data_IF_034613877031
#
_entry.id   IF_034613877031
#
_cell.length_a   1.000
_cell.length_b   1.000
_cell.length_c   1.000
_cell.angle_alpha   90.00
_cell.angle_beta   90.00
_cell.angle_gamma   90.00
#
_symmetry.space_group_name_H-M   'P 1'
#
loop_
_entity.id
_entity.type
_entity.pdbx_description
1 polymer ?
#
# COMPACT_ATOMS: atom_id res chain seq x y z
N UNK A 1 -6.15 -24.46 63.07
CA UNK A 1 -5.63 -25.99 63.97
C UNK A 1 -5.52 -26.56 62.36
N UNK A 2 -3.86 -26.84 62.60
CA UNK A 2 -2.73 -27.29 61.69
C UNK A 2 -3.43 -26.68 60.02
N UNK A 3 -2.07 -27.27 59.51
CA UNK A 3 -0.63 -27.12 59.51
C UNK A 3 -0.28 -26.33 58.63
N UNK A 4 0.72 -25.47 59.16
CA UNK A 4 2.66 -24.95 58.69
C UNK A 4 3.55 -26.05 57.71
N UNK A 5 4.22 -25.62 56.64
CA UNK A 5 5.45 -26.04 56.07
C UNK A 5 4.63 -26.77 55.27
N UNK A 6 5.58 -26.50 54.05
CA UNK A 6 6.55 -26.96 53.10
C UNK A 6 7.35 -25.71 51.79
N UNK A 7 8.29 -24.65 52.24
CA UNK A 7 9.28 -24.26 51.73
C UNK A 7 9.65 -24.76 50.72
N UNK A 8 9.23 -25.01 49.42
CA UNK A 8 10.53 -25.27 48.27
C UNK A 8 11.09 -24.15 47.65
N UNK A 9 12.36 -23.52 48.15
CA UNK A 9 12.72 -22.40 47.16
C UNK A 9 13.16 -23.39 46.19
N UNK A 10 12.54 -23.18 44.44
CA UNK A 10 12.96 -23.70 43.33
C UNK A 10 14.10 -21.93 42.79
N UNK A 11 15.19 -22.46 43.45
CA UNK A 11 16.46 -21.47 42.62
C UNK A 11 16.15 -21.43 41.37
N UNK A 12 15.89 -19.85 40.97
CA UNK A 12 16.44 -19.71 39.47
C UNK A 12 17.98 -19.89 39.46
N UNK A 13 18.09 -20.61 38.45
CA UNK A 13 19.46 -20.96 38.03
C UNK A 13 19.45 -19.69 37.26
N UNK A 14 21.19 -19.05 37.49
CA UNK A 14 21.92 -18.06 36.27
C UNK A 14 21.49 -17.95 35.29
N UNK A 15 21.42 -17.22 35.16
CA UNK A 15 20.73 -16.56 33.64
C UNK A 15 21.76 -16.65 32.63
N UNK A 16 21.51 -18.16 31.49
CA UNK A 16 22.43 -17.79 30.33
C UNK A 16 22.75 -16.73 30.25
N UNK A 17 23.63 -15.68 30.39
CA UNK A 17 24.03 -14.77 29.07
C UNK A 17 25.08 -15.42 28.60
N UNK A 18 24.39 -15.39 27.37
CA UNK A 18 24.83 -15.72 25.91
C UNK A 18 25.88 -14.90 25.65
N UNK A 19 27.13 -14.94 26.23
CA UNK A 19 28.07 -13.86 25.58
C UNK A 19 28.01 -13.85 24.07
N UNK A 20 27.37 -12.89 23.20
CA UNK A 20 27.56 -13.35 21.88
C UNK A 20 28.96 -12.17 21.49
N UNK A 21 30.25 -12.89 21.34
CA UNK A 21 31.42 -12.59 21.04
C UNK A 21 31.54 -11.46 20.05
N UNK A 22 31.99 -10.61 20.25
CA UNK A 22 32.38 -8.86 19.13
C UNK A 22 33.50 -9.28 18.06
N UNK A 23 33.21 -8.53 17.38
CA UNK A 23 34.33 -8.85 15.69
C UNK A 23 35.52 -9.09 16.22
N UNK A 24 36.20 -8.35 17.54
CA UNK A 24 37.24 -7.79 18.05
C UNK A 24 37.92 -9.41 19.04
N UNK A 25 37.11 -10.04 19.24
CA UNK A 25 36.73 -11.08 19.75
C UNK A 25 37.21 -12.82 19.15
N UNK A 26 36.32 -11.98 17.86
CA UNK A 26 36.12 -13.42 16.88
C UNK A 26 38.04 -13.33 16.03
N UNK A 27 38.57 -11.73 16.03
CA UNK A 27 39.67 -11.64 15.54
C UNK A 27 41.15 -12.03 16.11
N UNK A 28 40.70 -12.10 17.14
CA UNK A 28 41.77 -12.40 18.19
C UNK A 28 41.77 -14.52 18.30
N UNK A 29 40.88 -15.16 18.13
CA UNK A 29 40.37 -16.43 18.38
C UNK A 29 40.69 -17.34 17.42
N UNK A 30 41.19 -15.95 15.75
CA UNK A 30 41.72 -16.71 14.66
C UNK A 30 43.07 -16.05 14.06
N UNK A 31 43.59 -15.36 15.19
CA UNK A 31 44.64 -14.54 14.69
C UNK A 31 45.09 -14.24 13.34
N UNK A 32 43.95 -13.10 13.18
CA UNK A 32 43.36 -12.57 12.57
C UNK A 32 43.26 -10.50 12.57
N UNK A 33 43.49 -9.71 12.02
CA UNK A 33 43.25 -8.47 11.98
C UNK A 33 42.01 -8.34 11.58
N UNK A 34 40.79 -7.63 12.80
CA UNK A 34 39.30 -7.44 12.40
C UNK A 34 39.16 -7.12 11.03
N UNK A 35 39.55 -6.53 10.28
CA UNK A 35 39.36 -5.90 8.70
C UNK A 35 39.33 -7.10 8.12
N UNK A 36 40.52 -8.30 8.20
CA UNK A 36 40.74 -9.33 7.57
C UNK A 36 39.06 -10.38 7.96
N UNK A 37 38.78 -10.11 9.00
CA UNK A 37 38.04 -10.85 9.44
C UNK A 37 36.42 -10.67 9.12
N UNK A 38 36.16 -9.33 8.80
CA UNK A 38 35.32 -8.83 8.37
C UNK A 38 34.96 -9.07 7.03
N UNK A 39 36.07 -8.93 6.36
CA UNK A 39 35.97 -9.19 4.77
C UNK A 39 35.94 -10.65 4.13
N UNK A 40 36.47 -11.31 5.31
CA UNK A 40 35.74 -12.71 4.49
C UNK A 40 34.91 -13.13 5.43
N UNK A 41 34.37 -12.43 6.44
CA UNK A 41 32.74 -12.99 6.31
C UNK A 41 31.75 -11.86 5.54
N UNK A 42 32.26 -11.25 4.83
CA UNK A 42 31.42 -10.74 3.75
C UNK A 42 32.07 -11.34 2.25
N UNK A 43 32.90 -12.22 2.39
CA UNK A 43 33.22 -13.12 0.70
C UNK A 43 33.55 -12.18 -0.03
N UNK A 44 34.83 -10.97 0.20
CA UNK A 44 35.57 -10.28 -0.61
C UNK A 44 36.89 -11.28 -1.21
N UNK A 45 36.61 -10.93 -2.48
CA UNK A 45 37.33 -11.61 -3.12
C UNK A 45 39.04 -11.82 -2.96
N UNK A 46 39.45 -10.70 -2.40
CA UNK A 46 40.92 -10.53 -1.73
C UNK A 46 41.46 -11.43 -0.81
N UNK A 47 40.67 -12.03 -0.29
CA UNK A 47 40.17 -13.05 0.91
C UNK A 47 40.56 -14.38 0.71
N UNK A 48 41.87 -15.30 0.75
CA UNK A 48 41.22 -16.42 0.12
C UNK A 48 40.13 -17.56 0.73
N UNK A 49 39.71 -18.28 -0.61
CA UNK A 49 39.22 -19.32 -0.04
C UNK A 49 38.71 -19.97 1.70
N UNK A 50 39.79 -20.16 1.31
CA UNK A 50 40.35 -21.24 3.21
C UNK A 50 40.00 -20.23 4.28
N UNK A 51 40.68 -18.99 4.05
CA UNK A 51 40.39 -17.93 5.02
C UNK A 51 39.17 -18.09 5.35
N UNK A 52 37.88 -17.54 4.36
CA UNK A 52 36.29 -16.74 4.73
C UNK A 52 36.11 -18.27 4.82
N UNK A 53 36.49 -19.92 4.67
CA UNK A 53 35.47 -20.76 5.28
C UNK A 53 36.25 -20.95 6.30
N UNK A 54 36.96 -20.72 6.93
CA UNK A 54 38.02 -20.83 8.35
C UNK A 54 37.40 -19.75 9.20
N UNK A 55 36.78 -18.76 8.55
CA UNK A 55 36.56 -17.83 9.77
C UNK A 55 35.03 -17.91 10.00
N UNK A 56 33.78 -18.29 8.85
CA UNK A 56 32.63 -18.83 8.79
C UNK A 56 32.51 -20.23 9.99
N UNK A 57 33.59 -20.55 9.73
CA UNK A 57 33.27 -21.69 10.56
C UNK A 57 33.11 -21.24 12.27
N UNK A 58 34.37 -20.89 12.29
CA UNK A 58 35.05 -20.34 14.16
C UNK A 58 33.46 -19.24 14.16
N UNK A 59 32.92 -18.31 13.33
CA UNK A 59 31.68 -17.23 13.80
C UNK A 59 30.73 -18.59 13.87
N UNK A 60 30.13 -19.26 13.13
CA UNK A 60 29.06 -20.39 13.71
C UNK A 60 28.78 -20.94 15.03
N UNK A 61 30.11 -21.48 15.39
CA UNK A 61 31.03 -22.32 16.40
C UNK A 61 31.15 -21.03 17.16
N UNK A 62 30.84 -19.88 17.17
CA UNK A 62 30.95 -19.07 18.34
C UNK A 62 29.95 -18.31 18.75
N UNK A 63 28.82 -18.36 17.79
CA UNK A 63 27.72 -17.63 17.55
C UNK A 63 27.59 -16.30 17.42
N UNK A 64 28.86 -15.61 16.77
CA UNK A 64 29.05 -14.70 16.50
C UNK A 64 27.91 -14.36 14.78
N UNK A 65 27.59 -13.30 15.44
CA UNK A 65 26.44 -12.50 14.50
C UNK A 65 27.03 -11.19 14.12
N UNK A 66 27.35 -11.10 12.60
CA UNK A 66 27.76 -9.49 12.38
C UNK A 66 27.09 -8.69 12.62
N UNK A 67 27.43 -7.56 13.19
CA UNK A 67 26.28 -6.66 13.34
C UNK A 67 26.22 -6.01 12.44
N UNK A 68 24.87 -5.75 11.88
CA UNK A 68 24.03 -5.17 10.78
C UNK A 68 24.07 -4.13 10.41
N UNK A 69 24.13 -3.44 11.80
CA UNK A 69 24.81 -1.56 12.26
C UNK A 69 25.92 -1.27 11.13
N UNK A 70 27.01 -2.42 11.92
CA UNK A 70 28.44 -2.08 11.12
C UNK A 70 28.37 -2.17 9.89
N UNK A 71 28.02 -2.86 9.01
CA UNK A 71 28.06 -3.66 7.99
C UNK A 71 27.26 -2.63 7.28
N UNK A 72 25.60 -2.27 7.71
CA UNK A 72 25.17 -0.73 6.51
C UNK A 72 25.84 -0.28 6.89
N UNK A 73 26.90 0.37 7.75
CA UNK A 73 27.72 1.70 7.91
C UNK A 73 29.07 1.46 7.22
N UNK A 74 29.96 0.15 6.37
CA UNK A 74 30.71 0.03 5.71
C UNK A 74 30.31 -0.06 4.36
N UNK A 75 29.21 -0.63 3.90
CA UNK A 75 28.45 -0.20 2.68
C UNK A 75 27.78 0.99 2.19
N UNK A 76 27.43 1.56 3.03
CA UNK A 76 26.66 3.30 2.83
C UNK A 76 25.16 3.29 2.48
N UNK A 77 25.17 1.81 2.59
CA UNK A 77 23.77 1.25 3.08
C UNK A 77 23.23 0.69 3.58
N UNK A 78 21.59 1.41 3.91
CA UNK A 78 20.87 0.72 4.93
C UNK A 78 20.06 -1.01 4.62
N UNK A 79 20.22 -1.07 3.65
CA UNK A 79 19.14 -2.19 2.95
C UNK A 79 17.98 -2.21 3.84
N UNK A 80 17.13 -1.02 3.83
CA UNK A 80 16.00 -0.71 4.14
C UNK A 80 15.05 0.22 3.40
N UNK A 81 13.82 0.14 3.14
CA UNK A 81 12.75 0.68 2.39
C UNK A 81 11.82 1.33 3.26
N UNK A 82 11.75 2.43 3.28
CA UNK A 82 10.49 3.31 4.32
C UNK A 82 9.18 3.44 3.32
N UNK A 83 8.20 3.17 4.01
CA UNK A 83 6.60 3.62 3.89
C UNK A 83 6.28 4.23 5.10
N UNK A 84 5.47 5.58 4.67
CA UNK A 84 4.69 6.66 5.69
C UNK A 84 3.07 6.30 5.73
N UNK A 85 2.30 6.11 6.22
CA UNK A 85 1.24 5.91 6.44
C UNK A 85 0.61 6.61 7.99
N UNK A 86 -0.95 7.30 7.34
CA UNK A 86 -1.56 8.04 8.09
C UNK A 86 -2.98 7.01 8.34
N UNK A 87 -3.31 7.00 9.83
CA UNK A 87 -4.29 5.73 10.12
C UNK A 87 -5.34 6.57 9.95
N UNK A 88 -5.69 7.81 9.76
CA UNK A 88 -6.88 8.48 9.80
C UNK A 88 -7.32 7.84 8.26
N UNK A 89 -6.88 6.94 6.95
CA UNK A 89 -7.09 6.17 5.82
C UNK A 89 -7.85 5.11 6.05
N UNK A 90 -7.87 4.17 7.11
CA UNK A 90 -8.61 3.28 7.25
C UNK A 90 -7.62 2.15 6.78
N UNK A 91 -6.12 2.18 6.52
CA UNK A 91 -4.96 1.44 5.74
C UNK A 91 -4.93 -0.21 6.56
N UNK A 92 -5.66 -0.55 7.49
CA UNK A 92 -5.02 -1.61 7.93
C UNK A 92 -7.00 -2.53 8.30
N UNK A 93 -7.70 -1.19 7.76
CA UNK A 93 -9.28 -2.27 7.27
C UNK A 93 -9.66 -2.54 6.13
N UNK A 94 -8.16 -1.88 5.51
CA UNK A 94 -8.78 -1.83 3.72
C UNK A 94 -7.95 -3.19 3.02
N UNK A 95 -8.58 -4.36 2.74
CA UNK A 95 -8.08 -5.50 2.27
C UNK A 95 -7.08 -5.51 0.97
N UNK A 96 -7.71 -4.17 0.07
CA UNK A 96 -6.13 -3.61 -0.97
C UNK A 96 -5.28 -3.20 -0.51
N UNK A 97 -5.17 -1.98 0.50
CA UNK A 97 -3.85 -1.72 0.93
C UNK A 97 -3.34 -3.04 1.30
N UNK A 98 -3.75 -4.41 2.41
CA UNK A 98 -2.98 -5.33 2.74
C UNK A 98 -2.87 -6.12 1.57
N UNK A 99 -2.75 -6.45 0.77
CA UNK A 99 -2.73 -7.25 -0.66
C UNK A 99 -1.64 -6.56 -1.20
N UNK A 100 -1.48 -4.89 -1.44
CA UNK A 100 -0.81 -3.85 -1.88
C UNK A 100 1.08 -4.01 -1.15
N UNK A 101 0.38 -4.34 0.27
CA UNK A 101 1.40 -4.55 1.04
C UNK A 101 2.26 -5.71 1.20
N UNK A 102 1.29 -6.83 1.24
CA UNK A 102 1.55 -8.28 0.76
C UNK A 102 2.61 -8.16 0.24
N UNK A 103 1.92 -7.58 -1.67
CA UNK A 103 2.94 -7.58 -2.47
C UNK A 103 4.61 -7.16 -2.62
N UNK A 104 4.62 -6.04 -2.44
CA UNK A 104 5.77 -5.08 -1.45
C UNK A 104 6.60 -5.98 -0.63
N UNK A 105 5.94 -6.27 0.88
CA UNK A 105 7.06 -7.05 1.99
C UNK A 105 7.81 -8.27 1.29
N UNK A 106 7.22 -9.40 0.25
CA UNK A 106 7.85 -10.58 -0.68
C UNK A 106 8.35 -9.73 -1.40
N UNK A 107 8.72 -8.97 -2.13
CA UNK A 107 9.41 -8.53 -3.18
C UNK A 107 10.61 -7.71 -2.57
N UNK A 108 10.39 -7.22 -1.66
CA UNK A 108 11.25 -6.57 -0.44
C UNK A 108 12.23 -7.03 0.04
N UNK A 109 11.91 -8.80 0.54
CA UNK A 109 12.62 -9.82 1.17
C UNK A 109 12.94 -10.54 0.31
N UNK A 110 12.78 -10.89 -0.70
CA UNK A 110 13.33 -11.52 -1.83
C UNK A 110 14.61 -10.58 -2.89
N UNK A 111 14.71 -9.28 -2.36
CA UNK A 111 16.10 -8.83 -2.64
C UNK A 111 16.39 -8.15 -1.28
N UNK A 112 16.54 -9.14 -0.35
CA UNK A 112 17.40 -8.72 1.04
C UNK A 112 17.61 -7.48 1.62
N UNK A 113 16.25 -6.60 1.55
CA UNK A 113 16.11 -5.50 2.64
C UNK A 113 14.74 -5.96 3.51
N UNK A 114 14.77 -4.40 4.51
CA UNK A 114 13.80 -4.62 5.53
C UNK A 114 12.71 -3.87 4.84
N UNK A 115 11.79 -3.47 5.69
CA UNK A 115 10.76 -2.85 5.32
C UNK A 115 10.36 -1.70 6.73
N UNK A 116 10.75 -0.30 6.67
CA UNK A 116 10.14 0.18 7.52
C UNK A 116 8.55 1.06 7.05
N UNK A 117 7.89 0.97 8.14
CA UNK A 117 6.52 1.48 7.75
C UNK A 117 5.99 2.48 9.34
N UNK A 118 6.60 3.79 8.79
CA UNK A 118 6.31 4.95 9.70
C UNK A 118 4.70 5.09 9.68
N UNK A 119 4.05 5.42 10.99
CA UNK A 119 2.46 5.87 11.27
C UNK A 119 2.67 7.01 11.74
N UNK A 120 1.88 7.92 11.06
CA UNK A 120 1.35 9.56 11.50
C UNK A 120 0.34 9.73 11.56
N UNK A 121 0.05 10.66 12.27
CA UNK A 121 -1.27 11.33 12.84
C UNK A 121 -1.97 11.52 12.12
N UNK A 122 -1.28 12.86 10.94
CA UNK A 122 -1.87 13.91 10.22
C UNK A 122 -0.63 13.46 9.00
N UNK A 123 -1.16 14.82 7.77
CA UNK A 123 -0.08 15.06 7.27
C UNK A 123 1.27 15.86 7.40
N UNK A 124 1.56 16.54 8.33
CA UNK A 124 2.27 17.09 8.78
C UNK A 124 3.45 16.05 9.05
N UNK A 125 3.10 15.21 10.44
CA UNK A 125 3.55 14.13 11.05
C UNK A 125 4.18 13.30 10.06
N UNK A 126 3.43 12.88 9.10
CA UNK A 126 3.86 12.32 7.82
C UNK A 126 4.94 12.85 7.30
N UNK A 127 4.72 14.06 6.70
CA UNK A 127 6.32 14.98 6.44
C UNK A 127 7.17 14.93 7.21
N UNK A 128 6.80 14.71 8.55
CA UNK A 128 8.25 14.81 9.61
C UNK A 128 8.38 13.29 9.37
N UNK A 129 7.75 12.74 9.54
CA UNK A 129 8.25 11.32 9.80
C UNK A 129 9.41 10.64 8.59
N UNK A 130 8.74 11.15 7.25
CA UNK A 130 9.49 10.87 6.05
C UNK A 130 11.08 11.35 6.02
N UNK A 131 11.14 12.66 6.43
CA UNK A 131 12.11 13.52 6.67
C UNK A 131 13.18 12.58 7.88
N UNK A 132 12.90 12.27 8.73
CA UNK A 132 13.45 11.58 9.77
C UNK A 132 14.00 10.32 9.30
N UNK A 133 13.52 9.61 8.30
CA UNK A 133 13.82 8.65 8.05
C UNK A 133 15.01 8.55 6.27
N UNK A 134 14.71 9.89 5.69
CA UNK A 134 15.68 10.23 4.92
C UNK A 134 17.09 11.15 5.20
N UNK A 135 17.00 11.67 6.38
CA UNK A 135 17.94 12.42 6.20
C UNK A 135 18.58 11.81 7.69
N UNK A 136 17.85 11.31 8.47
CA UNK A 136 18.65 10.06 9.40
C UNK A 136 19.27 9.18 8.91
N UNK A 137 19.19 9.16 6.83
CA UNK A 137 19.89 8.12 6.69
C UNK A 137 19.38 6.30 7.28
N UNK A 138 18.26 6.05 7.56
CA UNK A 138 17.33 4.89 8.18
C UNK A 138 16.91 4.34 7.07
N UNK A 139 16.70 4.94 5.74
CA UNK A 139 15.86 3.82 4.66
C UNK A 139 16.90 4.12 3.52
N UNK A 140 17.08 3.31 2.34
CA UNK A 140 18.02 3.58 0.84
C UNK A 140 17.25 4.27 -0.05
N UNK A 141 15.76 4.18 0.16
CA UNK A 141 14.41 4.26 -1.10
C UNK A 141 13.28 4.42 0.08
N UNK A 142 11.95 5.30 -0.90
CA UNK A 142 10.43 5.27 -0.40
C UNK A 142 9.90 4.81 -1.51
N UNK A 143 8.84 4.40 -0.53
CA UNK A 143 7.56 3.87 -1.49
C UNK A 143 6.55 5.19 -1.18
N UNK A 144 5.86 5.65 -1.88
CA UNK A 144 4.74 6.51 -1.55
C UNK A 144 3.39 5.95 -1.89
N UNK A 145 2.45 6.09 -1.05
CA UNK A 145 0.84 5.36 -1.73
C UNK A 145 -0.33 6.81 -1.50
N UNK A 146 -1.14 6.71 -1.52
CA UNK A 146 -2.24 7.56 -1.67
C UNK A 146 -1.62 8.83 -1.93
N UNK A 147 -1.51 9.14 -3.10
CA UNK A 147 -1.02 10.34 -4.22
C UNK A 147 -1.91 11.56 -4.28
N UNK A 148 -1.71 12.30 -3.44
CA UNK A 148 -2.06 13.83 -3.62
C UNK A 148 -2.12 14.46 -5.05
N UNK A 149 -2.87 14.90 -5.63
CA UNK A 149 -2.69 16.28 -6.82
C UNK A 149 -1.48 16.99 -6.75
N UNK A 150 -1.01 18.02 -5.72
CA UNK A 150 -0.07 18.36 -5.37
C UNK A 150 0.74 17.56 -4.11
N UNK A 151 1.22 16.77 -4.48
CA UNK A 151 2.29 16.39 -3.75
C UNK A 151 3.61 16.93 -2.87
N UNK A 152 3.88 16.94 -1.69
CA UNK A 152 4.74 17.62 -1.18
C UNK A 152 5.61 16.93 -1.18
N UNK A 153 5.34 15.70 -0.98
CA UNK A 153 6.43 14.40 -0.22
C UNK A 153 7.26 14.36 -1.89
N UNK A 154 6.83 14.08 -2.68
CA UNK A 154 7.24 13.98 -4.32
C UNK A 154 8.34 15.18 -4.94
N UNK A 155 7.88 16.46 -4.17
CA UNK A 155 8.43 17.70 -4.14
C UNK A 155 10.44 17.57 -3.85
N UNK A 156 9.71 17.15 -2.17
CA UNK A 156 10.78 16.97 -1.13
C UNK A 156 11.81 15.60 -1.43
N UNK A 157 11.55 14.55 -2.09
CA UNK A 157 12.49 13.67 -2.57
C UNK A 157 13.27 14.17 -3.18
N UNK A 158 12.49 14.77 -4.95
CA UNK A 158 13.09 15.20 -6.14
C UNK A 158 14.20 16.31 -5.77
N UNK A 159 13.80 16.93 -4.87
CA UNK A 159 15.35 18.28 -4.55
C UNK A 159 16.43 17.94 -3.68
N UNK A 160 16.42 16.34 -3.43
CA UNK A 160 17.02 15.49 -2.52
C UNK A 160 18.38 14.66 -3.50
N UNK A 161 17.29 14.69 -4.49
CA UNK A 161 17.59 13.28 -5.34
C UNK A 161 17.44 11.79 -4.62
N UNK A 162 16.81 11.93 -4.07
CA UNK A 162 16.26 10.79 -3.11
C UNK A 162 15.93 9.57 -4.23
N UNK A 163 16.48 8.25 -3.85
CA UNK A 163 15.36 7.20 -5.06
C UNK A 163 13.52 6.74 -4.10
N UNK A 164 12.68 7.09 -4.72
CA UNK A 164 11.86 6.59 -4.63
C UNK A 164 10.82 6.09 -5.57
N UNK A 165 9.47 5.15 -5.12
CA UNK A 165 8.51 5.40 -6.24
C UNK A 165 7.36 5.57 -5.80
N UNK A 166 6.67 6.04 -7.01
CA UNK A 166 4.76 6.00 -6.28
C UNK A 166 3.90 4.99 -6.63
N UNK A 167 2.86 4.37 -5.86
CA UNK A 167 2.17 3.65 -6.28
C UNK A 167 0.79 4.93 -6.44
N UNK A 168 0.59 4.88 -7.76
CA UNK A 168 -0.19 6.32 -8.04
C UNK A 168 0.71 7.13 -8.90
N UNK A 169 0.35 8.17 -9.48
CA UNK A 169 1.01 9.64 -10.00
C UNK A 169 0.02 11.05 -9.08
N UNK A 170 0.67 12.15 -9.33
CA UNK A 170 0.67 13.27 -8.77
C UNK A 170 0.80 14.32 -10.30
N UNK A 171 0.61 15.44 -10.11
CA UNK A 171 0.87 16.75 -11.31
C UNK A 171 1.89 17.29 -11.49
N UNK A 172 3.06 16.05 -10.57
CA UNK A 172 4.26 16.67 -10.96
C UNK A 172 5.16 16.57 -12.06
N UNK A 173 5.89 17.64 -12.70
CA UNK A 173 6.05 17.54 -14.25
C UNK A 173 7.85 17.49 -13.94
N UNK A 174 8.37 17.02 -13.18
CA UNK A 174 9.86 16.52 -13.10
C UNK A 174 9.39 14.99 -13.22
N UNK A 175 10.91 14.25 -14.30
CA UNK A 175 10.43 12.65 -13.94
C UNK A 175 10.59 11.97 -12.23
N UNK A 176 9.92 11.02 -12.87
CA UNK A 176 10.08 10.03 -11.08
C UNK A 176 9.13 8.91 -11.86
N UNK A 177 9.47 8.15 -11.24
CA UNK A 177 9.22 6.62 -11.05
C UNK A 177 7.91 6.15 -10.81
N UNK A 178 6.82 5.53 -11.51
CA UNK A 178 5.40 5.12 -10.78
C UNK A 178 4.57 3.97 -11.51
N UNK A 179 4.20 3.51 -10.80
CA UNK A 179 3.07 2.08 -11.35
C UNK A 179 1.72 2.95 -10.64
N UNK A 180 0.88 2.95 -11.67
CA UNK A 180 -0.40 3.00 -11.37
C UNK A 180 -1.52 2.37 -12.05
N UNK A 181 -2.57 2.45 -11.51
CA UNK A 181 -4.05 1.78 -11.95
C UNK A 181 -4.63 2.77 -12.43
N UNK A 182 -4.89 2.30 -13.86
CA UNK A 182 -6.00 3.11 -14.94
C UNK A 182 -7.43 3.29 -14.40
N UNK A 183 -7.66 4.19 -12.85
CA UNK A 183 -8.77 4.13 -12.98
C UNK A 183 -9.88 4.89 -13.57
N UNK A 184 -9.47 6.27 -14.23
CA UNK A 184 -10.00 6.91 -15.36
C UNK A 184 -10.67 6.04 -16.06
N UNK A 185 -9.47 5.04 -16.84
CA UNK A 185 -10.37 4.15 -17.69
C UNK A 185 -11.47 2.98 -17.22
N UNK A 186 -11.34 2.85 -15.98
CA UNK A 186 -11.88 1.85 -15.62
C UNK A 186 -13.18 2.51 -14.94
N UNK A 187 -13.10 3.60 -14.72
CA UNK A 187 -14.59 4.10 -14.07
C UNK A 187 -15.29 4.58 -15.78
N UNK A 188 -14.58 5.00 -16.79
CA UNK A 188 -15.21 5.61 -17.59
C UNK A 188 -15.84 4.09 -18.49
N UNK A 189 -15.00 3.25 -18.23
CA UNK A 189 -15.43 2.01 -19.00
C UNK A 189 -16.80 1.08 -18.40
N UNK A 190 -17.01 1.38 -16.72
CA UNK A 190 -18.04 1.18 -16.45
C UNK A 190 -19.29 1.40 -16.23
N UNK A 191 -19.01 2.86 -16.33
CA UNK A 191 -20.18 3.93 -16.83
C UNK A 191 -20.85 3.56 -18.06
N UNK A 192 -19.96 3.81 -18.93
CA UNK A 192 -20.05 2.91 -20.00
C UNK A 192 -20.64 1.86 -20.54
N UNK A 193 -20.49 0.41 -19.66
CA UNK A 193 -21.04 -0.41 -19.41
C UNK A 193 -22.58 -0.16 -19.06
N UNK A 194 -22.68 0.82 -18.03
CA UNK A 194 -23.96 1.17 -17.41
C UNK A 194 -25.06 1.85 -18.53
N UNK A 195 -24.58 2.64 -18.83
CA UNK A 195 -25.27 3.07 -20.13
C UNK A 195 -25.39 2.14 -21.27
N UNK A 196 -25.03 1.61 -21.28
CA UNK A 196 -25.04 0.51 -22.65
C UNK A 196 -26.21 -0.88 -22.14
N UNK A 197 -26.56 -0.69 -20.88
CA UNK A 197 -27.81 -1.64 -20.13
C UNK A 197 -28.75 -0.75 -20.43
N UNK A 198 -29.28 0.33 -20.44
CA UNK A 198 -29.87 1.57 -20.19
C UNK A 198 -29.97 2.55 -19.43
N UNK A 199 -29.35 2.55 -18.32
CA UNK A 199 -29.13 3.57 -17.13
C UNK A 199 -28.78 4.76 -17.57
N UNK A 200 -29.29 5.49 -17.07
CA UNK A 200 -29.77 7.08 -17.76
C UNK A 200 -29.23 7.96 -16.89
N UNK A 201 -29.32 7.81 -15.57
CA UNK A 201 -29.29 8.34 -14.28
C UNK A 201 -28.07 7.74 -13.69
N UNK A 202 -26.91 7.57 -13.36
CA UNK A 202 -25.96 7.24 -12.91
C UNK A 202 -25.16 7.75 -11.71
N UNK A 203 -25.31 7.54 -10.31
CA UNK A 203 -24.25 8.03 -9.40
C UNK A 203 -23.12 7.53 -9.06
N UNK A 204 -22.31 8.66 -8.82
CA UNK A 204 -21.24 8.39 -8.20
C UNK A 204 -20.91 8.83 -6.58
N UNK A 205 -20.57 7.71 -6.03
CA UNK A 205 -19.89 8.14 -4.91
C UNK A 205 -17.99 7.52 -4.43
N UNK A 206 -17.92 8.97 -4.59
CA UNK A 206 -16.69 9.10 -4.81
C UNK A 206 -15.46 9.56 -3.57
N UNK A 207 -14.40 9.41 -3.48
CA UNK A 207 -13.20 9.74 -2.62
C UNK A 207 -13.07 11.02 -2.01
N UNK A 208 -12.35 11.30 -1.49
CA UNK A 208 -12.00 12.46 -0.80
C UNK A 208 -10.91 13.25 -1.52
N UNK A 209 -11.74 14.67 -2.29
CA UNK A 209 -10.96 15.27 -3.04
C UNK A 209 -9.52 15.72 -2.52
N UNK A 210 -8.58 15.98 -3.76
CA UNK A 210 -7.14 16.20 -3.51
C UNK A 210 -6.49 15.08 -3.71
N UNK A 211 -6.96 14.26 -3.85
CA UNK A 211 -6.24 12.35 -4.45
C UNK A 211 -6.20 12.25 -5.50
N UNK A 212 -5.23 12.18 -5.94
CA UNK A 212 -5.13 11.49 -7.45
C UNK A 212 -6.20 10.67 -8.18
N UNK A 213 -6.52 9.52 -7.30
CA UNK A 213 -7.24 8.35 -7.39
C UNK A 213 -8.61 8.69 -7.60
N UNK A 214 -9.32 9.64 -6.86
CA UNK A 214 -10.84 10.22 -6.68
C UNK A 214 -10.82 10.95 -8.24
N UNK A 215 -9.64 12.20 -8.39
CA UNK A 215 -9.28 12.72 -9.43
C UNK A 215 -9.78 11.86 -10.75
N UNK A 216 -9.27 11.10 -10.73
CA UNK A 216 -9.10 10.20 -12.37
C UNK A 216 -10.63 9.22 -12.23
N UNK A 217 -10.83 8.73 -11.00
CA UNK A 217 -12.18 8.10 -11.07
C UNK A 217 -13.49 9.16 -11.62
N UNK A 218 -13.28 10.46 -11.02
CA UNK A 218 -14.62 11.69 -11.65
C UNK A 218 -14.29 11.48 -13.25
N UNK A 219 -13.06 12.11 -13.69
CA UNK A 219 -12.68 12.53 -15.01
C UNK A 219 -13.25 11.18 -15.66
N UNK A 220 -12.80 10.21 -15.49
CA UNK A 220 -13.48 8.69 -15.99
C UNK A 220 -14.84 8.26 -16.25
N UNK A 221 -15.71 8.77 -15.03
CA UNK A 221 -17.00 8.92 -14.43
C UNK A 221 -18.01 9.75 -15.69
N UNK A 222 -16.75 11.39 -16.00
CA UNK A 222 -17.45 12.58 -16.14
C UNK A 222 -17.52 12.24 -17.94
N UNK A 223 -16.36 11.23 -18.48
CA UNK A 223 -15.84 11.01 -19.49
C UNK A 223 -16.62 10.10 -19.96
N UNK A 224 -17.05 8.74 -19.36
CA UNK A 224 -18.12 7.97 -19.68
C UNK A 224 -19.40 7.92 -20.00
N UNK A 225 -19.93 8.94 -19.23
CA UNK A 225 -21.39 10.26 -19.51
C UNK A 225 -21.32 10.63 -20.58
N UNK A 226 -20.30 11.51 -21.25
CA UNK A 226 -20.49 12.26 -22.25
C UNK A 226 -20.39 11.27 -23.45
N UNK A 227 -19.08 9.96 -23.38
CA UNK A 227 -19.35 9.36 -24.64
C UNK A 227 -20.55 8.46 -24.86
N UNK A 228 -21.39 8.37 -23.99
CA UNK A 228 -22.77 7.35 -23.73
C UNK A 228 -23.84 8.66 -24.22
N UNK A 229 -23.68 9.74 -24.55
CA UNK A 229 -24.47 10.99 -24.57
C UNK A 229 -25.17 11.39 -23.18
N UNK A 230 -24.78 11.33 -22.34
CA UNK A 230 -25.85 11.66 -20.91
C UNK A 230 -25.29 12.65 -20.22
N UNK A 231 -25.95 13.42 -20.16
CA UNK A 231 -25.97 14.60 -19.34
C UNK A 231 -25.22 14.76 -17.85
N UNK A 232 -24.30 15.34 -17.51
CA UNK A 232 -23.51 15.23 -15.92
C UNK A 232 -24.43 15.96 -15.36
N UNK A 233 -25.22 14.88 -14.18
CA UNK A 233 -25.59 15.65 -12.71
C UNK A 233 -25.24 15.88 -11.87
N UNK A 234 -24.56 17.19 -11.69
CA UNK A 234 -24.20 17.46 -10.45
C UNK A 234 -24.60 16.97 -9.08
N UNK A 235 -25.76 17.17 -9.05
CA UNK A 235 -27.01 16.29 -7.56
C UNK A 235 -26.23 14.68 -7.71
N UNK A 236 -25.87 13.86 -8.75
CA UNK A 236 -25.67 12.51 -8.74
C UNK A 236 -24.34 12.48 -8.22
N UNK A 237 -23.26 13.37 -7.81
CA UNK A 237 -21.71 13.19 -7.75
C UNK A 237 -22.08 13.49 -5.90
N UNK A 238 -21.38 12.48 -5.00
CA UNK A 238 -20.88 12.82 -3.52
C UNK A 238 -19.70 12.40 -3.66
N UNK A 239 -18.98 13.43 -2.57
CA UNK A 239 -17.79 13.06 -1.82
C UNK A 239 -17.26 13.18 -0.95
N UNK A 240 -16.45 12.12 -0.12
CA UNK A 240 -16.52 12.43 1.65
C UNK A 240 -15.56 13.24 1.67
N UNK A 241 -15.60 14.40 2.83
CA UNK A 241 -14.72 15.05 3.58
C UNK A 241 -14.41 14.26 4.74
N UNK A 242 -13.38 12.66 4.81
CA UNK A 242 -13.33 12.51 6.19
C UNK A 242 -14.17 11.11 6.89
N UNK A 243 -13.39 10.54 7.38
CA UNK A 243 -13.31 9.53 8.61
C UNK A 243 -14.84 8.71 8.73
N UNK A 244 -15.42 8.67 8.15
CA UNK A 244 -16.75 7.33 7.64
C UNK A 244 -17.09 7.29 6.34
N UNK A 245 -16.67 6.56 5.49
CA UNK A 245 -17.40 6.38 3.86
C UNK A 245 -18.49 5.55 4.23
N UNK A 246 -18.53 4.77 5.06
CA UNK A 246 -19.58 4.49 5.76
C UNK A 246 -20.92 4.42 5.65
N UNK A 247 -20.79 5.37 6.88
CA UNK A 247 -21.66 5.94 7.30
C UNK A 247 -22.08 7.63 6.12
N UNK A 248 -21.33 7.91 5.28
CA UNK A 248 -21.73 9.01 4.38
C UNK A 248 -22.48 8.46 3.57
N UNK A 249 -22.07 7.26 2.93
CA UNK A 249 -22.59 6.54 1.81
C UNK A 249 -24.25 6.51 2.01
N UNK A 250 -24.39 5.52 3.48
CA UNK A 250 -25.46 5.25 3.68
C UNK A 250 -26.37 6.43 3.57
N UNK A 251 -26.27 7.87 4.22
CA UNK A 251 -26.96 8.93 3.93
C UNK A 251 -27.37 9.39 2.95
N UNK A 252 -26.00 9.21 2.07
CA UNK A 252 -26.33 9.63 0.54
C UNK A 252 -27.25 8.81 0.05
N UNK A 253 -27.47 7.33 -0.17
CA UNK A 253 -28.37 6.74 -0.70
C UNK A 253 -29.86 6.73 -0.03
N UNK A 254 -29.96 7.01 0.58
CA UNK A 254 -31.03 7.77 1.32
C UNK A 254 -31.37 9.19 0.80
N UNK A 255 -30.83 9.66 0.87
CA UNK A 255 -30.71 11.13 -0.07
C UNK A 255 -30.98 10.69 -1.81
N UNK A 256 -30.43 10.52 -2.13
CA UNK A 256 -30.72 10.22 -4.10
C UNK A 256 -31.82 9.14 -3.98
N UNK A 257 -32.08 8.02 -3.27
CA UNK A 257 -33.46 7.32 -3.64
C UNK A 257 -34.83 8.64 -3.11
N UNK A 258 -34.53 9.80 -1.64
CA UNK A 258 -35.83 10.56 -1.70
C UNK A 258 -36.39 11.41 -2.95
N UNK A 259 -35.48 11.25 -4.25
CA UNK A 259 -35.90 12.28 -5.44
C UNK A 259 -36.78 11.26 -5.92
N UNK A 260 -37.62 12.88 -6.66
CA UNK A 260 -38.67 12.04 -7.68
C UNK A 260 -38.22 11.14 -8.91
N UNK A 261 -37.19 11.75 -9.16
CA UNK A 261 -36.17 10.97 -10.44
C UNK A 261 -34.40 10.38 -9.94
N UNK A 262 -34.89 9.28 -8.68
CA UNK A 262 -33.66 9.08 -8.68
C UNK A 262 -32.53 7.86 -9.34
N UNK A 263 -31.43 7.64 -9.21
CA UNK A 263 -30.48 6.57 -10.03
C UNK A 263 -31.00 5.99 -9.87
N UNK A 264 -30.63 5.28 -11.28
CA UNK A 264 -31.03 4.00 -11.37
C UNK A 264 -29.55 2.57 -11.35
N UNK A 265 -28.56 3.47 -10.95
CA UNK A 265 -27.07 3.02 -10.98
C UNK A 265 -26.29 3.79 -9.85
N UNK A 266 -25.28 3.12 -9.47
CA UNK A 266 -24.48 3.50 -8.87
C UNK A 266 -22.88 2.81 -9.11
N UNK A 267 -21.80 4.32 -9.12
CA UNK A 267 -20.71 3.82 -8.82
C UNK A 267 -19.67 4.12 -7.98
N UNK A 268 -19.10 3.41 -7.54
CA UNK A 268 -18.20 4.18 -6.53
C UNK A 268 -17.29 3.19 -6.20
N UNK A 269 -16.02 3.84 -5.17
CA UNK A 269 -14.87 3.58 -4.10
C UNK A 269 -15.52 2.60 -3.06
N UNK A 270 -14.79 0.94 -2.46
CA UNK A 270 -15.29 0.11 -2.24
C UNK A 270 -15.60 0.52 -0.79
N UNK A 271 -14.63 1.69 0.21
CA UNK A 271 -15.15 1.95 1.17
C UNK A 271 -16.98 2.49 1.24
N UNK A 272 -17.53 2.81 0.44
CA UNK A 272 -18.44 3.01 0.76
C UNK A 272 -19.52 1.59 0.59
N UNK A 273 -19.30 0.44 0.20
CA UNK A 273 -20.01 -0.77 0.01
C UNK A 273 -21.02 -1.02 1.39
N UNK A 274 -20.92 -0.81 2.31
CA UNK A 274 -21.59 -1.00 3.86
C UNK A 274 -22.87 -0.50 3.66
N UNK A 275 -22.59 1.21 3.46
CA UNK A 275 -23.41 2.07 3.86
C UNK A 275 -24.25 2.02 2.13
N UNK A 276 -23.71 2.08 1.05
CA UNK A 276 -24.87 1.73 0.20
C UNK A 276 -25.55 0.49 0.32
N UNK A 277 -25.47 -0.88 0.93
CA UNK A 277 -26.37 -1.76 1.27
C UNK A 277 -27.15 -1.62 2.33
N UNK A 278 -26.72 -0.87 3.15
CA UNK A 278 -27.74 -0.45 4.03
C UNK A 278 -28.40 0.35 4.09
N UNK A 279 -28.24 1.36 3.25
CA UNK A 279 -29.04 2.66 2.53
C UNK A 279 -30.30 2.01 1.55
N UNK A 280 -29.73 0.86 0.81
CA UNK A 280 -30.79 0.18 -0.20
C UNK A 280 -31.97 -0.60 0.54
N UNK A 281 -31.40 -1.38 1.39
CA UNK A 281 -31.99 -2.56 2.34
C UNK A 281 -33.27 -1.76 3.28
N UNK A 282 -32.84 -0.42 3.85
CA UNK A 282 -33.73 0.75 4.18
C UNK A 282 -34.90 0.94 3.60
N UNK A 283 -34.55 0.91 2.47
CA UNK A 283 -35.17 2.28 1.23
C UNK A 283 -35.93 0.68 0.43
N UNK A 284 -35.97 -0.79 1.13
CA UNK A 284 -36.57 -1.66 0.43
C UNK A 284 -35.91 -2.22 -0.97
N UNK A 285 -35.00 -1.53 -1.43
CA UNK A 285 -34.31 -1.51 -2.82
C UNK A 285 -33.52 -2.89 -3.14
N UNK A 286 -33.60 -3.51 -3.52
CA UNK A 286 -32.81 -4.91 -3.94
C UNK A 286 -31.52 -4.33 -4.93
N UNK A 287 -30.04 -4.58 -4.69
CA UNK A 287 -29.33 -4.23 -5.61
C UNK A 287 -29.27 -5.66 -6.54
N UNK A 288 -28.79 -4.76 -7.89
CA UNK A 288 -29.06 -5.58 -8.91
C UNK A 288 -30.21 -5.66 -10.08
N UNK A 289 -31.53 -5.67 -8.69
CA UNK A 289 -32.57 -5.32 -9.75
C UNK A 289 -32.94 -4.34 -9.82
N UNK A 290 -33.53 -3.56 -8.41
CA UNK A 290 -33.93 -2.15 -8.45
C UNK A 290 -32.65 -1.38 -8.58
N UNK A 291 -31.45 -1.23 -8.49
CA UNK A 291 -30.36 -0.30 -8.67
C UNK A 291 -28.92 -0.73 -8.86
N UNK A 292 -28.36 -0.79 -10.09
CA UNK A 292 -27.11 -1.39 -10.22
C UNK A 292 -26.31 -0.93 -9.52
N UNK A 293 -25.19 -2.05 -8.98
CA UNK A 293 -24.08 -1.54 -8.36
C UNK A 293 -22.67 -1.61 -8.91
N UNK A 294 -21.44 -1.19 -8.92
CA UNK A 294 -20.23 -1.71 -9.26
C UNK A 294 -18.99 -0.54 -8.70
N UNK A 295 -18.62 -1.33 -7.66
CA UNK A 295 -17.53 -0.67 -6.54
C UNK A 295 -16.33 -1.40 -7.42
N UNK A 296 -15.12 -0.19 -6.54
CA UNK A 296 -13.68 -0.30 -7.09
C UNK A 296 -13.28 -0.92 -6.11
N UNK A 297 -11.77 -2.28 -6.10
CA UNK A 297 -11.67 -3.58 -5.87
C UNK A 297 -12.82 -4.30 -5.07
N UNK A 298 -12.19 -6.12 -5.18
CA UNK A 298 -12.82 -6.80 -5.63
C UNK A 298 -12.49 -7.45 -4.25
N UNK A 299 -13.20 -7.18 -3.26
CA UNK A 299 -13.04 -6.93 -1.58
C UNK A 299 -13.80 -8.70 -1.47
N UNK A 300 -13.25 -9.45 -0.49
CA UNK A 300 -14.48 -10.92 0.15
C UNK A 300 -15.59 -9.88 -0.04
N UNK A 301 -16.07 -9.33 0.57
CA UNK A 301 -17.38 -8.72 1.09
C UNK A 301 -18.32 -8.75 -0.28
N UNK A 302 -17.63 -8.18 -1.75
CA UNK A 302 -18.05 -8.41 -2.86
C UNK A 302 -18.22 -9.59 -3.77
N UNK A 303 -17.83 -10.28 -2.88
CA UNK A 303 -18.44 -12.15 -3.35
C UNK A 303 -19.04 -12.38 -2.70
N UNK A 304 -18.96 -12.41 -1.49
CA UNK A 304 -19.83 -13.12 -0.31
C UNK A 304 -21.14 -12.47 -0.21
N UNK A 305 -21.71 -11.65 -0.52
CA UNK A 305 -22.79 -10.69 -0.75
C UNK A 305 -23.75 -11.45 -1.33
N UNK A 306 -24.92 -11.13 -1.17
CA UNK A 306 -26.03 -11.54 -2.19
C UNK A 306 -27.42 -10.35 -2.43
N UNK A 307 -27.23 -9.98 -3.47
CA UNK A 307 -26.22 -10.53 -4.84
C UNK A 307 -25.01 -10.21 -4.82
N UNK A 308 -24.38 -10.59 -5.26
CA UNK A 308 -22.56 -10.52 -5.56
C UNK A 308 -21.80 -9.42 -6.22
N UNK A 309 -21.44 -8.33 -5.75
CA UNK A 309 -21.33 -7.24 -6.34
C UNK A 309 -20.16 -7.32 -7.80
N UNK A 310 -20.59 -6.85 -8.66
CA UNK A 310 -19.67 -6.04 -9.55
C UNK A 310 -18.83 -5.29 -9.78
N UNK A 311 -17.42 -5.70 -9.81
CA UNK A 311 -16.61 -4.95 -9.59
C UNK A 311 -15.32 -4.15 -10.63
N UNK A 312 -14.57 -3.53 -10.35
CA UNK A 312 -13.45 -3.09 -10.98
C UNK A 312 -11.97 -3.52 -9.69
N UNK A 313 -11.95 -4.29 -10.68
CA UNK A 313 -10.32 -5.20 -9.85
C UNK A 313 -9.33 -4.69 -10.32
N UNK A 314 -8.07 -4.17 -9.70
CA UNK A 314 -6.80 -3.70 -9.71
C UNK A 314 -6.17 -4.63 -9.06
N UNK A 315 -4.92 -5.57 -9.93
CA UNK A 315 -3.78 -6.11 -9.30
C UNK A 315 -2.90 -5.91 -8.35
N UNK A 316 -3.61 -5.49 -6.89
CA UNK A 316 -2.99 -4.68 -6.24
C UNK A 316 -1.65 -5.15 -6.00
N UNK A 317 -1.17 -6.70 -5.41
CA UNK A 317 -0.35 -7.38 -5.19
C UNK A 317 0.75 -7.26 -5.73
N UNK A 318 0.59 -7.75 -7.58
CA UNK A 318 1.44 -7.55 -8.75
C UNK A 318 1.77 -5.87 -8.83
N UNK A 319 1.48 -5.04 -8.54
CA UNK A 319 1.67 -3.53 -8.60
C UNK A 319 2.33 -3.27 -7.73
N UNK A 320 2.63 -4.02 -6.12
CA UNK A 320 3.18 -3.99 -4.94
C UNK A 320 4.41 -4.53 -4.76
N UNK A 321 4.57 -5.53 -6.34
CA UNK A 321 5.76 -6.35 -6.37
C UNK A 321 6.51 -5.17 -7.64
N UNK A 322 5.87 -4.55 -8.45
CA UNK A 322 6.33 -3.80 -9.96
C UNK A 322 6.80 -2.62 -8.87
N UNK A 323 6.37 -2.30 -7.96
CA UNK A 323 6.69 -0.99 -7.11
C UNK A 323 8.59 -1.22 -6.92
N UNK A 324 8.34 -2.26 -5.77
CA UNK A 324 10.02 -2.52 -5.45
C UNK A 324 10.91 -3.04 -6.53
N UNK A 325 10.64 -3.39 -7.27
CA UNK A 325 11.12 -3.81 -8.44
C UNK A 325 11.70 -2.36 -9.14
N UNK A 326 11.17 -1.65 -9.37
CA UNK A 326 11.25 -0.56 -10.38
C UNK A 326 12.38 0.10 -9.26
N UNK A 327 11.73 0.21 -7.48
CA UNK A 327 12.56 1.25 -6.65
C UNK A 327 14.19 0.78 -6.51
N UNK A 328 13.84 -1.15 -7.01
CA UNK A 328 15.55 -1.22 -6.55
C UNK A 328 16.29 -0.89 -8.31
N UNK A 329 15.99 -0.56 -8.68
CA UNK A 329 16.62 -0.09 -9.87
C UNK A 329 17.05 1.27 -10.04
N UNK A 330 16.40 1.95 -9.29
CA UNK A 330 16.36 3.33 -8.74
C UNK A 330 17.71 3.64 -8.19
N UNK A 331 17.63 2.49 -7.08
CA UNK A 331 18.51 2.54 -6.17
C UNK A 331 19.85 2.60 -6.44
N UNK A 332 19.91 1.61 -7.45
CA UNK A 332 21.18 1.20 -8.46
C UNK A 332 21.27 2.49 -9.70
N UNK A 333 20.84 3.40 -9.53
CA UNK A 333 21.15 4.87 -10.23
C UNK A 333 20.56 4.67 -11.67
N UNK A 334 19.47 4.02 -12.05
CA UNK A 334 18.64 4.55 -12.91
C UNK A 334 18.17 5.26 -13.20
N UNK A 335 17.86 5.69 -13.94
CA UNK A 335 16.94 7.19 -14.10
C UNK A 335 15.42 6.75 -14.00
N UNK A 336 14.62 7.39 -12.92
CA UNK A 336 13.14 6.75 -12.63
C UNK A 336 12.48 7.51 -13.97
N UNK A 337 12.78 8.11 -14.73
CA UNK A 337 12.17 8.68 -16.24
C UNK A 337 11.79 7.37 -17.06
N UNK A 338 12.51 6.40 -16.78
CA UNK A 338 12.37 5.30 -17.55
C UNK A 338 11.30 4.30 -17.24
N UNK A 339 10.68 4.38 -15.68
CA UNK A 339 9.50 3.39 -15.10
C UNK A 339 8.49 4.70 -14.90
N UNK A 340 7.67 4.31 -15.73
CA UNK A 340 6.43 5.08 -15.65
C UNK A 340 5.17 4.26 -16.54
N UNK A 341 4.30 3.13 -15.34
CA UNK A 341 4.13 2.15 -15.68
C UNK A 341 1.96 2.48 -15.48
N UNK A 342 1.77 2.60 -16.49
CA UNK A 342 -0.07 2.51 -16.43
C UNK A 342 -0.36 0.91 -16.28
N UNK A 343 -1.35 0.40 -15.25
CA UNK A 343 -2.01 -0.60 -15.29
C UNK A 343 -3.29 -0.48 -15.31
N UNK A 344 -3.88 -1.60 -16.40
CA UNK A 344 -5.57 -2.00 -16.91
C UNK A 344 -5.80 -2.10 -15.37
N UNK A 345 -7.37 -1.74 -14.80
CA UNK A 345 -7.91 -2.80 -14.29
C UNK A 345 -9.07 -3.45 -14.96
N UNK A 346 -9.06 -4.66 -14.32
CA UNK A 346 -10.14 -5.59 -14.93
C UNK A 346 -11.92 -5.05 -14.26
N UNK A 347 -12.60 -5.45 -14.88
CA UNK A 347 -14.09 -5.74 -14.82
C UNK A 347 -14.84 -6.26 -14.76
N UNK A 348 -14.68 -7.04 -13.27
CA UNK A 348 -15.90 -8.37 -13.05
C UNK A 348 -16.99 -8.23 -12.67
N UNK A 349 -17.76 -8.61 -13.90
CA UNK A 349 -19.46 -8.57 -13.81
C UNK A 349 -19.89 -9.91 -12.77
N UNK A 350 -20.89 -9.53 -12.13
CA UNK A 350 -21.46 -10.01 -11.60
C UNK A 350 -23.19 -9.95 -10.93
N UNK A 351 -24.01 -10.23 -10.62
CA UNK A 351 -24.92 -10.06 -10.01
C UNK A 351 -26.02 -8.68 -9.75
N UNK A 352 -24.67 -7.66 -9.36
CA UNK A 352 -25.18 -6.37 -8.95
C UNK A 352 -24.87 -5.20 -10.62
N UNK A 353 -25.14 -5.46 -11.54
CA UNK A 353 -25.08 -4.96 -12.70
C UNK A 353 -25.62 -5.55 -13.63
N UNK A 354 -26.94 -5.62 -13.44
CA UNK A 354 -28.46 -5.57 -14.49
C UNK A 354 -28.99 -4.74 -15.64
N UNK A 355 -29.59 -4.59 -16.51
CA UNK A 355 -30.35 -3.62 -16.85
C UNK A 355 -31.47 -3.13 -15.83
N UNK A 356 -31.34 -1.62 -16.03
CA UNK A 356 -32.60 -1.06 -15.18
C UNK A 356 -33.87 -2.39 -15.37
N UNK A 357 -34.88 -2.01 -14.68
CA UNK A 357 -36.41 -2.71 -14.28
C UNK A 357 -37.86 -2.00 -15.00
#
# INVERSE_FOLDING_TARGET
MFLEQAGNRIGFGEGFKSMTINLKQLSKLLNLSPTTVSRALADYPDVSAKTRARVKQMAIQQGYQPNPVARRLQKGKTETIGIVITPEQNYFSDTFFIDLLSGISNQITRAGYELILGVASDEEHEMQSMRRMVEGKRVDGMILTLIREQDPRVGYLLDRDFPFVLYGRTRETRPYAFVDMDGKQAFEKACTYLAGLGHRRIALLNGEPGFMFPVGCREGYESGLFLSGLELDPDLIREWKHKDPSQSSYRWTLELFKNDNPPTAILFQTEAVNGIFKGLDELDLQPGKDVALIGYDDLEIARIHRPSLSVLRPQAKEAGQRVVNILMEVIKGEDPGKFQEIHQVEMVIRETSLPPS
#
